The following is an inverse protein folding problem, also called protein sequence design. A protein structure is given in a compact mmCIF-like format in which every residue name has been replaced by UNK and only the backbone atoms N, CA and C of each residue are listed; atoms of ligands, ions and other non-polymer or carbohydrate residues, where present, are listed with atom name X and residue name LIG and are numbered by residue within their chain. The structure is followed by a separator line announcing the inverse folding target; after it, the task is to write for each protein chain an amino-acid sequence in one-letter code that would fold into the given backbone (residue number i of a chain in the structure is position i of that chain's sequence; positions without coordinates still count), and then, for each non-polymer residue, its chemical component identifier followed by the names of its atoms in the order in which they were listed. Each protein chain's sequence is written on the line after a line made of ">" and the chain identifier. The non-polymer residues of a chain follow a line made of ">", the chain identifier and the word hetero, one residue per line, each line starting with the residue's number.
data_IF_041518856488
#
_entry.id   IF_041518856488
#
_cell.length_a   1.000
_cell.length_b   1.000
_cell.length_c   1.000
_cell.angle_alpha   90.00
_cell.angle_beta   90.00
_cell.angle_gamma   90.00
#
_symmetry.space_group_name_H-M   'P 1'
#
loop_
_entity.id
_entity.type
_entity.pdbx_description
1 polymer ?
#
# COMPACT_ATOMS: atom_id res chain seq x y z
N UNK A 1 4.49 0.52 21.99
CA UNK A 1 3.74 1.31 21.50
C UNK A 1 4.28 1.73 20.23
N UNK A 2 3.62 1.54 18.79
CA UNK A 2 4.39 2.15 17.30
C UNK A 2 4.35 3.20 17.51
N UNK A 3 5.31 4.44 17.03
CA UNK A 3 6.01 5.59 17.15
C UNK A 3 5.51 5.99 15.74
N UNK A 4 4.43 6.24 15.61
CA UNK A 4 3.81 6.79 14.48
C UNK A 4 4.21 7.49 13.42
N UNK A 5 4.61 8.69 15.03
CA UNK A 5 5.39 10.57 14.05
C UNK A 5 6.59 9.43 13.16
N UNK A 6 7.38 8.46 13.46
CA UNK A 6 8.46 8.10 13.31
C UNK A 6 7.95 7.09 11.53
N UNK A 7 7.08 6.05 11.94
CA UNK A 7 6.99 5.23 11.25
C UNK A 7 6.24 6.13 9.68
N UNK A 8 5.37 7.64 9.83
CA UNK A 8 4.58 8.68 9.10
C UNK A 8 5.85 9.07 8.02
N UNK A 9 6.70 9.66 8.89
CA UNK A 9 8.08 10.15 8.34
C UNK A 9 8.70 8.76 7.55
N UNK A 10 9.22 8.07 7.42
CA UNK A 10 9.53 7.05 6.96
C UNK A 10 9.61 6.40 5.92
N UNK A 11 8.12 6.65 5.61
CA UNK A 11 7.61 6.50 3.94
C UNK A 11 7.64 7.53 3.00
N UNK A 12 8.69 7.51 1.70
CA UNK A 12 8.07 9.11 1.28
C UNK A 12 6.82 8.70 0.14
N UNK A 13 6.23 9.24 -0.46
CA UNK A 13 5.05 9.12 -1.25
C UNK A 13 5.19 10.24 -2.54
N UNK A 14 5.33 9.44 -3.49
CA UNK A 14 4.96 10.05 -4.59
C UNK A 14 3.20 9.74 -5.57
N UNK A 15 2.53 10.35 -6.15
CA UNK A 15 1.38 10.50 -6.97
C UNK A 15 2.16 11.39 -8.43
N UNK A 16 1.87 10.50 -9.70
CA UNK A 16 1.73 11.33 -10.64
C UNK A 16 0.90 10.47 -11.69
N UNK A 17 0.40 11.38 -12.69
CA UNK A 17 -0.79 11.02 -13.96
C UNK A 17 0.16 11.32 -15.11
N UNK A 18 0.27 9.89 -15.76
CA UNK A 18 1.09 9.60 -16.89
C UNK A 18 0.68 8.49 -17.54
N UNK A 19 1.22 8.18 -18.83
CA UNK A 19 0.99 7.11 -19.57
C UNK A 19 1.44 5.95 -19.26
N UNK A 20 0.91 5.07 -18.96
CA UNK A 20 1.88 3.21 -18.71
C UNK A 20 1.46 2.82 -19.75
N UNK A 21 2.14 1.87 -21.05
CA UNK A 21 1.95 0.75 -21.73
C UNK A 21 0.37 1.69 -22.92
N UNK A 22 0.53 2.50 -22.55
CA UNK A 22 -0.50 3.32 -23.49
C UNK A 22 -1.62 4.00 -22.89
N UNK A 23 -1.89 3.64 -21.67
CA UNK A 23 -2.99 3.59 -21.04
C UNK A 23 -2.98 4.83 -19.77
N UNK A 24 -3.77 5.96 -19.71
CA UNK A 24 -3.28 7.29 -18.64
C UNK A 24 -3.76 6.33 -18.08
N UNK A 25 -2.66 6.71 -16.65
CA UNK A 25 -2.59 6.03 -15.40
C UNK A 25 -2.50 7.11 -14.19
N UNK A 26 -3.01 6.69 -13.46
CA UNK A 26 -2.84 7.33 -11.78
C UNK A 26 -1.32 6.33 -10.94
N UNK A 27 -0.03 7.05 -11.00
CA UNK A 27 0.79 6.00 -10.43
C UNK A 27 1.43 6.88 -8.89
N UNK A 28 1.17 5.49 -8.12
CA UNK A 28 1.54 6.24 -6.77
C UNK A 28 2.68 5.21 -6.40
N UNK A 29 3.39 5.69 -5.73
CA UNK A 29 5.01 5.30 -5.17
C UNK A 29 4.55 5.72 -3.89
N UNK A 30 5.45 4.41 -2.84
CA UNK A 30 5.72 4.53 -1.84
C UNK A 30 7.04 3.57 -1.56
N UNK A 31 8.04 4.54 -0.85
CA UNK A 31 9.63 3.96 -0.68
C UNK A 31 9.94 4.01 1.14
N UNK A 32 10.17 2.90 1.57
CA UNK A 32 10.66 2.69 3.10
C UNK A 32 11.60 1.82 2.63
N UNK A 33 12.72 2.32 3.78
CA UNK A 33 13.68 1.24 4.54
C UNK A 33 13.79 0.44 5.93
N UNK A 34 14.00 -0.38 5.45
CA UNK A 34 13.88 -1.25 6.41
C UNK A 34 15.20 -1.73 6.82
N UNK A 35 15.41 -2.08 8.58
CA UNK A 35 17.14 -2.68 9.21
C UNK A 35 16.50 -4.08 8.94
N UNK A 36 16.56 -4.60 7.84
CA UNK A 36 16.53 -5.74 7.55
C UNK A 36 17.73 -6.72 6.15
N UNK A 37 18.15 -7.35 6.20
CA UNK A 37 18.19 -7.91 5.16
C UNK A 37 17.25 -8.14 3.81
N UNK A 38 18.15 -8.29 2.25
CA UNK A 38 17.04 -8.57 1.39
C UNK A 38 16.36 -9.89 1.24
N UNK A 39 16.94 -10.42 1.98
CA UNK A 39 16.51 -12.31 1.78
C UNK A 39 15.49 -12.16 2.81
N UNK A 40 15.54 -11.53 4.22
CA UNK A 40 14.38 -11.87 5.00
C UNK A 40 13.37 -10.56 4.48
N UNK A 41 13.20 -9.74 3.90
CA UNK A 41 12.28 -8.78 3.85
C UNK A 41 11.82 -9.12 2.30
N UNK A 42 12.31 -10.08 1.41
CA UNK A 42 11.80 -10.80 0.59
C UNK A 42 11.22 -12.12 1.02
N UNK A 43 11.63 -12.84 1.75
CA UNK A 43 10.70 -13.62 2.33
C UNK A 43 9.53 -13.24 3.26
N UNK A 44 9.63 -12.21 3.72
CA UNK A 44 8.30 -11.95 4.23
C UNK A 44 7.51 -10.91 3.47
N UNK A 45 7.30 -10.77 2.37
CA UNK A 45 6.86 -10.41 1.05
C UNK A 45 6.48 -11.36 0.60
N UNK A 46 6.81 -12.45 0.47
CA UNK A 46 6.38 -13.68 -0.66
C UNK A 46 5.87 -15.24 -0.01
N UNK A 47 6.43 -15.64 1.18
CA UNK A 47 6.21 -16.67 1.87
C UNK A 47 4.83 -16.40 2.55
N UNK A 48 3.45 -17.17 2.15
CA UNK A 48 2.01 -16.95 2.61
C UNK A 48 1.86 -17.16 4.07
N UNK A 49 2.47 -17.77 4.75
CA UNK A 49 2.80 -17.85 6.19
C UNK A 49 3.53 -16.84 6.70
N UNK A 50 4.11 -16.20 6.17
CA UNK A 50 4.86 -14.92 7.15
C UNK A 50 3.87 -13.34 6.33
N UNK A 51 3.20 -13.30 5.31
CA UNK A 51 2.15 -11.81 4.63
C UNK A 51 1.10 -12.63 5.72
N UNK A 52 0.54 -13.23 6.35
CA UNK A 52 -0.42 -13.18 7.80
C UNK A 52 -0.47 -12.47 8.34
N UNK A 53 0.83 -12.77 8.70
CA UNK A 53 1.44 -12.41 10.16
C UNK A 53 1.16 -10.67 10.24
N UNK A 54 1.56 -10.12 9.21
CA UNK A 54 1.71 -8.49 9.01
C UNK A 54 0.97 -7.92 8.24
N UNK A 55 -0.17 -8.28 7.03
CA UNK A 55 -0.82 -8.30 6.29
C UNK A 55 -2.16 -8.54 6.49
N UNK A 56 -2.78 -9.52 5.37
CA UNK A 56 -3.94 -10.76 5.51
C UNK A 56 -3.45 -11.93 5.23
N UNK A 57 -4.75 -12.71 5.96
CA UNK A 57 -4.46 -13.99 5.22
C UNK A 57 -4.51 -14.21 3.92
N UNK A 58 -3.61 -14.74 2.98
CA UNK A 58 -3.51 -15.12 1.48
C UNK A 58 -3.55 -16.65 1.33
N UNK A 59 -4.42 -16.93 0.43
CA UNK A 59 -4.47 -18.49 -0.45
C UNK A 59 -4.19 -18.03 -1.81
N UNK A 60 -3.97 -18.98 -2.18
CA UNK A 60 -3.51 -19.76 -3.41
C UNK A 60 -1.90 -20.02 -4.20
N UNK A 61 -1.53 -19.65 -5.41
CA UNK A 61 -0.22 -19.92 -5.70
C UNK A 61 0.98 -18.96 -5.73
N UNK A 62 2.09 -18.50 -5.01
CA UNK A 62 2.73 -17.58 -5.20
C UNK A 62 3.63 -17.37 -5.70
N UNK A 63 3.72 -18.11 -6.93
CA UNK A 63 4.51 -17.99 -7.90
C UNK A 63 4.30 -17.65 -9.11
N UNK A 64 5.69 -17.52 -9.93
CA UNK A 64 5.42 -16.78 -11.30
C UNK A 64 3.74 -17.55 -11.93
N UNK A 65 3.04 -16.81 -12.78
CA UNK A 65 1.81 -17.01 -13.23
C UNK A 65 1.09 -17.91 -12.71
N UNK A 66 1.26 -18.01 -11.53
CA UNK A 66 -0.09 -18.18 -10.38
C UNK A 66 -1.07 -17.37 -9.94
N UNK A 67 -2.12 -17.51 -9.06
CA UNK A 67 -3.06 -16.66 -8.90
C UNK A 67 -3.34 -16.75 -7.14
N UNK A 68 -3.71 -15.81 -6.99
CA UNK A 68 -3.65 -15.78 -5.51
C UNK A 68 -5.11 -14.91 -5.13
N UNK A 69 -4.98 -15.19 -3.58
CA UNK A 69 -6.09 -13.92 -3.25
C UNK A 69 -6.32 -13.80 -1.76
N UNK A 70 -6.08 -12.03 -1.33
CA UNK A 70 -6.44 -11.95 0.26
C UNK A 70 -7.57 -12.56 0.57
N UNK A 71 -7.88 -12.85 1.67
CA UNK A 71 -9.36 -12.70 2.31
C UNK A 71 -9.86 -11.54 2.73
N UNK A 72 -10.92 -11.39 1.88
CA UNK A 72 -11.64 -9.69 1.90
C UNK A 72 -10.77 -8.89 1.51
N UNK A 73 -9.95 -8.95 0.66
CA UNK A 73 -9.48 -7.86 -0.01
C UNK A 73 -9.13 -8.17 -1.82
N UNK A 74 -8.05 -7.42 -2.72
CA UNK A 74 -7.91 -8.10 -3.63
C UNK A 74 -7.12 -9.35 -4.07
N UNK A 75 -7.28 -9.91 -4.90
CA UNK A 75 -6.50 -10.89 -5.39
C UNK A 75 -6.29 -10.88 -7.01
N UNK A 76 -5.58 -11.90 -7.48
CA UNK A 76 -4.58 -11.44 -8.95
C UNK A 76 -3.74 -12.54 -9.49
N UNK A 77 -2.85 -12.28 -10.39
CA UNK A 77 -1.77 -13.10 -10.43
C UNK A 77 -0.49 -12.53 -10.82
N UNK A 78 0.54 -13.63 -10.30
CA UNK A 78 2.00 -13.20 -10.04
C UNK A 78 2.82 -12.79 -11.56
N UNK A 79 2.61 -12.26 -12.27
CA UNK A 79 2.97 -11.60 -13.49
C UNK A 79 4.19 -11.56 -13.88
N UNK A 80 5.45 -11.50 -12.38
CA UNK A 80 6.54 -11.13 -12.51
C UNK A 80 7.34 -11.78 -11.54
N UNK A 81 8.50 -12.57 -11.49
CA UNK A 81 9.19 -12.91 -9.93
C UNK A 81 10.34 -12.87 -10.32
N UNK A 82 11.03 -11.99 -9.38
CA UNK A 82 12.54 -12.29 -9.45
C UNK A 82 13.40 -11.91 -8.01
N UNK A 83 13.54 -13.28 -7.80
CA UNK A 83 13.99 -13.23 -6.35
C UNK A 83 15.34 -12.59 -6.44
N UNK A 84 15.77 -12.56 -4.80
CA UNK A 84 17.29 -11.90 -4.52
C UNK A 84 17.98 -12.17 -4.82
N UNK A 85 19.04 -11.51 -6.10
CA UNK A 85 20.33 -11.63 -7.34
C UNK A 85 21.10 -10.19 -6.67
N UNK A 86 22.22 -10.20 -6.50
CA UNK A 86 23.34 -9.43 -6.62
C UNK A 86 22.55 -7.94 -5.41
N UNK A 87 21.88 -8.52 -5.00
CA UNK A 87 21.36 -7.53 -4.04
C UNK A 87 20.19 -6.70 -4.16
N UNK A 88 19.58 -7.11 -5.27
CA UNK A 88 17.98 -6.77 -6.27
C UNK A 88 16.99 -7.89 -5.62
N UNK A 89 16.02 -7.55 -6.06
CA UNK A 89 14.70 -8.75 -6.38
C UNK A 89 13.42 -7.82 -6.46
N UNK A 90 12.59 -8.29 -7.37
CA UNK A 90 11.14 -7.78 -7.64
C UNK A 90 9.93 -8.64 -7.81
N UNK A 91 8.68 -7.97 -7.71
CA UNK A 91 7.88 -9.12 -8.29
C UNK A 91 6.87 -7.66 -9.03
N UNK A 92 5.52 -8.92 -9.54
CA UNK A 92 4.45 -7.73 -10.36
C UNK A 92 3.46 -8.56 -9.85
N UNK A 93 2.39 -7.78 -9.50
CA UNK A 93 0.80 -8.42 -9.73
C UNK A 93 0.47 -7.35 -10.36
N UNK A 94 -1.06 -8.32 -10.97
CA UNK A 94 -2.26 -7.97 -11.25
C UNK A 94 -3.08 -7.50 -9.61
N UNK A 95 -3.80 -6.85 -9.14
CA UNK A 95 -4.54 -6.48 -8.19
C UNK A 95 -5.61 -6.08 -8.17
N UNK A 96 -7.00 -6.97 -8.44
CA UNK A 96 -7.89 -6.49 -8.21
C UNK A 96 -9.14 -6.66 -7.24
N UNK A 97 -9.98 -6.16 -6.83
CA UNK A 97 -10.82 -6.34 -6.29
C UNK A 97 -12.22 -6.69 -6.73
N UNK A 98 -12.09 -5.75 -7.61
CA UNK A 98 -13.05 -6.82 -9.58
C UNK A 98 -11.95 -7.26 -10.26
N UNK A 99 -12.37 -8.45 -10.64
CA UNK A 99 -11.35 -8.69 -11.70
C UNK A 99 -11.43 -8.47 -13.04
N UNK A 100 -12.42 -7.32 -13.43
CA UNK A 100 -13.17 -6.86 -14.73
C UNK A 100 -12.00 -5.52 -14.80
N UNK A 101 -11.55 -5.05 -14.02
CA UNK A 101 -10.58 -3.81 -13.69
C UNK A 101 -9.52 -3.65 -12.84
N UNK A 102 -8.45 -4.87 -13.01
CA UNK A 102 -7.22 -4.91 -12.56
C UNK A 102 -6.49 -3.41 -12.25
N UNK A 103 -6.19 -3.06 -11.16
CA UNK A 103 -4.76 -2.57 -11.24
C UNK A 103 -3.18 -3.59 -10.92
N UNK A 104 -2.13 -2.77 -11.29
CA UNK A 104 -0.90 -3.38 -11.38
C UNK A 104 0.06 -3.04 -10.10
N UNK A 105 0.80 -4.05 -8.92
CA UNK A 105 1.20 -3.50 -7.90
C UNK A 105 2.83 -3.74 -8.59
N UNK A 106 3.53 -2.96 -8.42
CA UNK A 106 5.07 -3.89 -8.52
C UNK A 106 5.77 -3.21 -6.83
N UNK A 107 6.83 -4.73 -6.94
CA UNK A 107 7.59 -4.32 -5.43
C UNK A 107 9.08 -4.19 -6.06
N UNK A 108 9.72 -3.46 -5.45
CA UNK A 108 11.46 -3.64 -6.09
C UNK A 108 12.04 -3.71 -4.60
N UNK A 109 13.16 -4.25 -4.30
CA UNK A 109 13.73 -4.30 -3.26
C UNK A 109 15.52 -4.23 -3.99
N UNK A 110 15.89 -3.42 -2.94
CA UNK A 110 17.41 -2.76 -2.80
C UNK A 110 18.29 -3.00 -1.83
N UNK A 111 18.87 -4.06 -1.77
CA UNK A 111 20.03 -4.26 -0.51
C UNK A 111 20.83 -3.64 -0.34
N UNK A 112 20.95 -3.29 1.14
CA UNK A 112 22.57 -2.66 1.27
C UNK A 112 23.00 -2.78 2.76
N UNK A 113 23.77 -4.01 2.90
CA UNK A 113 24.09 -4.73 4.17
C UNK A 113 22.68 -5.15 4.88
N UNK A 114 22.89 -4.76 6.30
CA UNK A 114 21.72 -5.22 6.87
C UNK A 114 19.99 -4.45 6.60
N UNK A 115 20.25 -3.56 5.49
CA UNK A 115 18.99 -2.45 4.98
C UNK A 115 18.96 -3.05 3.89
N UNK A 116 17.05 -3.19 3.44
CA UNK A 116 16.59 -3.23 2.46
C UNK A 116 15.65 -1.84 2.17
N UNK A 117 15.87 -1.51 0.93
CA UNK A 117 15.16 0.12 0.32
C UNK A 117 13.86 -1.34 -0.19
N UNK A 118 12.80 -0.53 -0.17
CA UNK A 118 11.39 -1.31 -0.95
C UNK A 118 10.90 0.08 -1.21
N UNK A 119 10.58 -0.33 -2.78
CA UNK A 119 9.68 0.28 -3.34
C UNK A 119 8.56 -0.27 -4.11
N UNK A 120 7.32 0.65 -3.66
CA UNK A 120 6.00 -0.23 -3.83
C UNK A 120 5.84 0.62 -5.17
N UNK A 121 4.98 0.40 -6.12
CA UNK A 121 4.80 1.17 -7.14
C UNK A 121 2.88 0.90 -7.58
N UNK A 122 2.28 1.66 -7.18
CA UNK A 122 0.97 0.87 -7.48
C UNK A 122 0.14 1.80 -8.85
N UNK A 123 -0.15 1.07 -9.97
CA UNK A 123 -0.97 1.52 -11.35
C UNK A 123 -2.03 1.53 -11.77
N UNK A 124 -3.13 2.58 -11.07
CA UNK A 124 -4.27 2.30 -11.60
C UNK A 124 -4.62 3.12 -12.66
N UNK A 125 -5.18 2.39 -14.34
CA UNK A 125 -5.93 3.22 -15.53
C UNK A 125 -6.66 3.79 -14.75
N UNK A 126 -6.85 5.19 -15.84
CA UNK A 126 -8.12 6.11 -15.07
C UNK A 126 -9.50 5.66 -15.42
N UNK A 127 -9.59 5.28 -16.55
CA UNK A 127 -10.58 4.86 -17.18
C UNK A 127 -11.18 2.91 -16.34
N UNK A 128 -10.16 2.34 -15.48
CA UNK A 128 -10.66 1.41 -14.50
C UNK A 128 -11.38 1.65 -13.11
N UNK A 129 -10.92 2.95 -12.63
CA UNK A 129 -11.59 3.63 -11.26
C UNK A 129 -13.54 3.38 -11.58
N UNK A 130 -14.06 3.37 -10.37
CA UNK A 130 -15.07 3.61 -11.03
C UNK A 130 -15.68 5.28 -10.71
N UNK A 131 -16.66 5.54 -11.29
CA UNK A 131 -16.52 6.87 -11.96
C UNK A 131 -16.77 7.85 -10.81
N UNK A 132 -16.08 9.01 -10.43
CA UNK A 132 -15.82 9.95 -9.35
C UNK A 132 -15.21 9.49 -7.96
N UNK A 133 -14.34 8.24 -7.97
CA UNK A 133 -14.21 7.82 -7.36
C UNK A 133 -12.13 8.72 -7.06
N UNK A 134 -11.74 9.47 -7.90
CA UNK A 134 -10.47 9.90 -7.67
C UNK A 134 -10.65 10.96 -7.44
N UNK A 135 -11.71 11.99 -7.94
CA UNK A 135 -12.09 13.11 -7.64
C UNK A 135 -12.58 13.21 -6.30
N UNK A 136 -13.09 12.20 -5.82
CA UNK A 136 -13.53 11.93 -4.15
C UNK A 136 -13.09 11.72 -3.16
N UNK A 137 -11.62 10.84 -2.86
CA UNK A 137 -11.19 10.34 -2.16
C UNK A 137 -9.55 10.64 -2.45
N UNK A 138 -9.17 10.97 -3.83
CA UNK A 138 -7.83 11.52 -4.64
C UNK A 138 -6.88 10.01 -4.03
N UNK A 139 -5.70 9.80 -4.16
CA UNK A 139 -4.59 9.64 -3.97
C UNK A 139 -4.41 8.45 -2.78
N UNK A 140 -5.56 9.30 -1.38
CA UNK A 140 -5.20 8.83 0.30
C UNK A 140 -6.69 7.38 -0.42
N UNK A 141 -7.62 7.38 -0.79
CA UNK A 141 -8.78 6.23 -0.94
C UNK A 141 -7.65 4.68 -0.58
N UNK A 142 -6.35 4.70 -1.73
CA UNK A 142 -5.69 3.45 -1.47
C UNK A 142 -4.75 3.87 -0.50
N UNK A 143 -4.33 4.53 -0.56
CA UNK A 143 -2.95 5.28 0.23
C UNK A 143 -2.56 4.68 1.06
N UNK A 144 -3.68 5.29 2.28
CA UNK A 144 -3.94 4.58 3.69
C UNK A 144 -3.73 3.27 3.54
N UNK A 145 -3.68 2.34 2.85
CA UNK A 145 -3.74 0.65 2.82
C UNK A 145 -2.62 0.70 2.99
N UNK A 146 -1.49 0.71 1.62
CA UNK A 146 -0.47 0.97 1.41
C UNK A 146 0.45 1.19 2.45
N UNK A 147 -0.24 2.40 3.52
CA UNK A 147 0.38 2.67 4.64
C UNK A 147 0.49 1.82 5.62
N UNK A 148 -0.78 1.62 5.68
CA UNK A 148 -0.78 0.70 6.92
C UNK A 148 -0.17 -0.81 6.58
N UNK A 149 -0.44 -1.53 5.54
CA UNK A 149 0.57 -2.48 4.78
C UNK A 149 1.82 -2.25 5.59
N UNK A 150 2.97 -1.54 4.84
CA UNK A 150 4.28 -0.78 5.23
C UNK A 150 4.49 -0.72 6.84
N UNK A 151 3.31 -0.41 7.17
CA UNK A 151 3.26 -0.44 8.69
C UNK A 151 3.52 -1.69 9.38
N UNK A 152 2.55 -2.61 8.92
CA UNK A 152 2.22 -3.71 9.35
C UNK A 152 3.89 -4.65 9.01
N UNK A 153 4.53 -4.34 8.12
CA UNK A 153 5.49 -5.32 7.43
C UNK A 153 6.94 -4.94 8.57
N UNK A 154 6.78 -3.42 8.70
CA UNK A 154 7.94 -2.79 10.10
C UNK A 154 7.69 -3.47 10.77
N UNK A 155 6.67 -3.48 11.56
CA UNK A 155 6.16 -3.93 12.74
C UNK A 155 6.79 -5.45 12.81
N UNK A 156 6.13 -6.17 11.59
CA UNK A 156 6.43 -7.94 11.50
C UNK A 156 8.47 -8.10 11.27
N UNK A 157 8.72 -6.60 10.78
CA UNK A 157 10.40 -7.26 10.71
C UNK A 157 11.04 -6.44 12.14
N UNK A 158 10.71 -5.85 12.99
CA UNK A 158 11.26 -4.93 14.15
C UNK A 158 10.92 -5.07 15.12
N UNK A 159 9.59 -5.07 15.63
CA UNK A 159 8.95 -5.37 16.72
C UNK A 159 7.65 -6.14 16.57
N UNK A 160 7.27 -7.54 16.36
CA UNK A 160 6.05 -8.13 15.96
C UNK A 160 5.51 -8.20 16.95
N UNK A 161 5.98 -8.48 18.36
CA UNK A 161 5.05 -8.37 20.04
C UNK A 161 4.62 -6.67 19.75
N UNK A 162 4.62 -5.61 18.91
CA UNK A 162 3.91 -4.42 18.97
C UNK A 162 2.85 -4.63 18.23
N UNK A 163 2.37 -5.49 17.55
CA UNK A 163 1.61 -5.57 16.21
C UNK A 163 0.25 -5.71 17.21
N UNK A 164 -1.20 -5.28 16.79
CA UNK A 164 -2.48 -5.20 17.27
C UNK A 164 -2.56 -6.26 16.86
N UNK A 165 -3.28 -7.31 17.90
CA UNK A 165 -4.02 -8.42 17.78
C UNK A 165 -5.26 -8.35 16.91
N UNK A 166 -5.89 -7.18 17.20
CA UNK A 166 -7.03 -6.96 16.12
C UNK A 166 -6.37 -5.60 15.36
N UNK A 167 -6.13 -5.62 13.75
CA UNK A 167 -5.95 -4.41 13.56
C UNK A 167 -7.20 -3.36 12.86
N UNK A 168 -8.42 -4.10 13.25
CA UNK A 168 -9.54 -3.36 12.87
C UNK A 168 -10.01 -2.31 14.08
N UNK A 169 -9.96 -3.44 14.92
CA UNK A 169 -10.77 -2.53 16.55
C UNK A 169 -9.23 -1.23 16.83
N UNK A 170 -7.41 -1.33 16.62
CA UNK A 170 -6.86 -0.62 16.72
C UNK A 170 -7.05 0.82 15.92
N UNK A 171 -7.54 0.68 14.15
CA UNK A 171 -8.05 1.84 13.42
C UNK A 171 -8.90 2.87 14.54
N UNK A 172 -9.61 2.08 15.15
CA UNK A 172 -10.93 2.90 16.02
C UNK A 172 -9.68 3.90 17.27
N UNK A 173 -8.77 2.91 17.77
CA UNK A 173 -8.30 3.96 18.64
C UNK A 173 -7.80 5.37 18.99
N UNK A 174 -7.25 5.98 19.70
CA UNK A 174 -6.66 7.18 19.31
C UNK A 174 -5.68 7.03 18.20
N UNK A 175 -4.68 6.43 18.26
CA UNK A 175 -3.40 6.20 18.14
C UNK A 175 -3.67 5.79 16.40
N UNK A 176 -4.75 4.49 16.53
CA UNK A 176 -5.10 4.31 14.72
C UNK A 176 -5.68 5.39 14.49
N UNK A 177 -6.37 6.09 14.74
CA UNK A 177 -7.10 7.36 13.96
C UNK A 177 -5.60 8.47 13.93
N UNK A 178 -4.43 8.88 14.61
CA UNK A 178 -4.05 9.42 14.29
C UNK A 178 -3.19 9.40 13.73
N UNK A 179 -2.84 7.88 13.15
CA UNK A 179 -1.88 7.08 12.02
C UNK A 179 -3.16 7.59 10.59
N UNK A 180 -3.96 6.96 10.75
CA UNK A 180 -5.05 7.20 9.54
C UNK A 180 -4.71 8.59 9.12
N UNK A 181 -4.78 9.39 9.58
CA UNK A 181 -5.21 11.04 9.39
C UNK A 181 -3.56 11.00 9.15
N UNK A 182 -2.79 11.02 10.08
CA UNK A 182 -1.32 11.36 9.21
C UNK A 182 -0.61 10.93 7.80
N UNK A 183 -1.65 9.83 7.72
CA UNK A 183 -1.53 9.16 6.38
C UNK A 183 -2.36 9.87 5.32
N UNK A 184 -3.43 10.27 5.30
CA UNK A 184 -4.41 11.10 4.62
C UNK A 184 -4.05 12.34 4.39
N UNK A 185 -2.98 13.10 5.55
CA UNK A 185 -2.49 14.51 5.10
C UNK A 185 -1.17 14.42 4.16
N UNK A 186 -0.21 13.07 4.52
CA UNK A 186 0.77 12.77 3.39
C UNK A 186 0.27 12.65 2.45
N UNK A 187 -0.58 11.74 2.21
CA UNK A 187 -0.99 12.06 0.56
C UNK A 187 -1.58 12.73 -0.49
N UNK A 188 -2.25 13.63 0.78
CA UNK A 188 -2.87 15.27 0.27
C UNK A 188 -1.62 15.91 -0.13
N UNK A 189 -0.48 15.96 0.71
CA UNK A 189 1.01 16.47 0.62
C UNK A 189 1.82 16.06 -0.93
N UNK A 190 1.57 14.71 -1.15
CA UNK A 190 2.22 14.34 -2.45
C UNK A 190 1.20 14.57 -3.36
N UNK A 191 0.07 15.05 -3.76
CA UNK A 191 -1.14 15.54 -4.49
C UNK A 191 -0.65 17.06 -4.70
N UNK A 192 -0.84 17.68 -3.66
CA UNK A 192 -0.11 18.90 -3.91
C UNK A 192 1.10 19.14 -4.92
N UNK A 193 2.17 18.15 -4.58
CA UNK A 193 3.24 18.10 -4.96
C UNK A 193 3.28 17.94 -6.76
N UNK A 194 2.32 17.17 -6.84
CA UNK A 194 2.31 16.75 -8.21
C UNK A 194 1.30 18.34 -9.32
N UNK A 195 0.75 19.12 -8.50
CA UNK A 195 0.50 20.04 -9.06
C UNK A 195 -1.45 20.21 -8.87
N UNK A 196 -2.09 19.01 -7.74
CA UNK A 196 -3.16 19.67 -7.31
C UNK A 196 -3.73 21.06 -6.48
N UNK A 197 -4.97 21.28 -6.87
CA UNK A 197 -4.96 22.43 -5.45
C UNK A 197 -4.93 21.91 -4.21
N UNK A 198 -4.65 22.42 -3.67
CA UNK A 198 -4.32 22.27 -2.05
C UNK A 198 -5.53 21.81 -1.23
N UNK A 199 -6.59 22.67 -1.76
CA UNK A 199 -7.81 22.24 -1.32
C UNK A 199 -8.61 21.26 -1.29
N UNK A 200 -8.50 21.31 -3.08
CA UNK A 200 -8.68 19.55 -3.64
C UNK A 200 -8.42 18.79 -3.08
N UNK A 201 -7.00 18.64 -3.04
CA UNK A 201 -6.53 17.30 -1.90
C UNK A 201 -6.64 17.45 -0.72
N UNK A 202 -7.01 18.43 0.43
CA UNK A 202 -6.96 18.27 1.50
C UNK A 202 -8.65 17.59 1.49
N UNK A 203 -9.70 17.50 0.63
CA UNK A 203 -11.07 17.33 0.91
C UNK A 203 -11.10 16.11 0.44
N UNK A 204 -10.32 15.52 -0.34
CA UNK A 204 -10.59 13.97 -0.69
C UNK A 204 -9.45 13.22 0.11
N UNK A 205 -8.57 14.23 1.31
CA UNK A 205 -7.71 13.53 2.16
C UNK A 205 -9.09 13.28 3.03
N UNK A 206 -9.61 14.24 3.57
CA UNK A 206 -10.42 14.96 4.78
C UNK A 206 -11.66 13.23 4.31
N UNK A 207 -12.00 13.38 3.60
CA UNK A 207 -13.58 12.43 3.17
C UNK A 207 -12.50 10.46 2.99
N UNK A 208 -11.33 10.26 2.83
CA UNK A 208 -11.02 9.36 2.72
C UNK A 208 -10.56 8.67 4.47
N UNK A 209 -10.00 10.16 4.96
CA UNK A 209 -10.28 9.63 6.63
C UNK A 209 -11.16 9.37 7.16
N UNK A 210 -12.13 10.18 7.01
CA UNK A 210 -13.68 9.47 7.67
C UNK A 210 -13.97 8.10 7.09
N UNK A 211 -13.73 7.98 6.18
CA UNK A 211 -14.40 6.72 5.21
C UNK A 211 -13.50 5.10 5.95
N UNK A 212 -12.20 5.96 6.61
CA UNK A 212 -11.31 4.69 7.53
C UNK A 212 -12.03 4.66 8.71
N UNK A 213 -12.15 5.76 9.33
CA UNK A 213 -12.51 5.73 10.65
C UNK A 213 -14.00 5.10 10.95
N UNK A 214 -15.04 5.08 9.88
CA UNK A 214 -16.18 4.75 9.61
C UNK A 214 -17.11 6.01 9.90
N UNK A 215 -16.99 7.30 9.44
CA UNK A 215 -17.77 8.63 9.51
C UNK A 215 -18.78 8.61 8.11
N UNK A 216 -17.97 8.02 7.14
CA UNK A 216 -18.49 8.53 5.57
C UNK A 216 -18.17 7.06 5.14
N UNK A 217 -19.48 6.86 4.14
CA UNK A 217 -19.35 5.65 3.67
C UNK A 217 -18.50 5.39 2.06
N UNK A 218 -17.73 4.62 2.25
CA UNK A 218 -16.89 4.14 1.22
C UNK A 218 -17.23 3.90 -0.26
N UNK A 219 -16.68 3.63 -1.34
CA UNK A 219 -17.12 3.85 -2.38
C UNK A 219 -17.74 2.43 -2.98
N UNK A 220 -17.29 1.61 -1.91
CA UNK A 220 -17.76 -0.04 -1.86
C UNK A 220 -19.11 -0.19 -0.70
N UNK A 221 -19.18 0.52 0.13
CA UNK A 221 -20.46 -0.12 0.88
C UNK A 221 -21.82 0.18 0.16
N UNK A 222 -22.32 -1.01 -0.39
CA UNK A 222 -24.18 -1.27 -0.53
C UNK A 222 -24.16 -1.76 0.72
#
# INVERSE_FOLDING_TARGET
>A
MVDIATQLAAVDRGIQTMDVDGVPSYVQTLTQTYPSPIDEVWEALTSAGRIERWFLPISGDLKLGGHYQFVGNAGGEVLACTPPTGGQASFRLSWAMDPTAPTYVTVRLTGDGDHTRLVLEHVAGVEMLPPGMWEQFGPSGTGIGWDSGLLGLALHLTAPDERPDDPAAWTMTDEGKAFMRGSADAWAAAQVADGTDAAVAKTGADRTYGMYIGEVDGPWSE
#
